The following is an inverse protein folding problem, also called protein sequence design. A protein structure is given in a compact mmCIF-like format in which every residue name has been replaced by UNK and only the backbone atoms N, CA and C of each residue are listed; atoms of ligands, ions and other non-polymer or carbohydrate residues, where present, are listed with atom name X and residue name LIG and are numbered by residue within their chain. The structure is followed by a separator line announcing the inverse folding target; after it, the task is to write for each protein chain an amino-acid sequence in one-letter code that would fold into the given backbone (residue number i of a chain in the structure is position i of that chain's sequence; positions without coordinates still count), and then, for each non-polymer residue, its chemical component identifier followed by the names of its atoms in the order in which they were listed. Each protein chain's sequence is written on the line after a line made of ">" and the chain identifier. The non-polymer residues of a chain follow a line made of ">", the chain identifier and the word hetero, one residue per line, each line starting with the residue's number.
data_IF_180019121852
#
_entry.id   IF_180019121852
#
_cell.length_a   1.000
_cell.length_b   1.000
_cell.length_c   1.000
_cell.angle_alpha   90.00
_cell.angle_beta   90.00
_cell.angle_gamma   90.00
#
_symmetry.space_group_name_H-M   'P 1'
#
loop_
_entity.id
_entity.type
_entity.pdbx_description
1 polymer ?
#
# COMPACT_ATOMS: atom_id res chain seq x y z
N UNK A 1 -4.12 -5.16 17.12
CA UNK A 1 -4.10 -4.04 15.69
C UNK A 1 -2.16 -3.40 16.68
N UNK A 2 -1.59 -3.37 15.84
CA UNK A 2 -0.06 -2.66 16.59
C UNK A 2 0.08 -1.79 15.13
N UNK A 3 0.24 -0.50 15.87
CA UNK A 3 0.73 0.26 15.47
C UNK A 3 2.19 0.87 15.36
N UNK A 4 2.78 1.16 13.95
CA UNK A 4 4.01 1.47 13.57
C UNK A 4 4.31 3.04 13.56
N UNK A 5 5.02 3.69 14.59
CA UNK A 5 5.32 5.45 13.99
C UNK A 5 6.85 5.29 13.42
N UNK A 6 7.05 5.89 12.60
CA UNK A 6 8.37 5.90 12.19
C UNK A 6 8.58 7.72 12.12
N UNK A 7 9.37 7.96 12.56
CA UNK A 7 9.81 9.58 12.84
C UNK A 7 11.25 9.46 12.07
N UNK A 8 10.95 10.31 10.65
CA UNK A 8 11.77 10.66 9.98
C UNK A 8 12.29 11.92 10.70
N UNK A 9 14.53 11.66 10.09
CA UNK A 9 15.31 12.84 11.00
C UNK A 9 14.61 14.28 10.47
N UNK A 10 13.56 14.77 9.51
CA UNK A 10 13.41 16.06 9.50
C UNK A 10 11.83 16.35 9.63
N UNK A 11 11.55 15.65 10.80
CA UNK A 11 10.89 15.85 12.01
C UNK A 11 9.01 15.97 11.60
N UNK A 12 9.37 15.10 10.25
CA UNK A 12 8.19 15.05 9.96
C UNK A 12 7.36 13.91 10.11
N UNK A 13 5.85 13.39 10.95
CA UNK A 13 5.59 12.52 11.27
C UNK A 13 4.88 12.24 9.92
N UNK A 14 5.58 11.15 9.33
CA UNK A 14 4.61 10.46 8.34
C UNK A 14 3.83 9.32 8.76
N UNK A 15 2.53 9.26 9.10
CA UNK A 15 2.12 7.62 9.56
C UNK A 15 2.12 6.91 8.08
N UNK A 16 2.84 5.91 8.35
CA UNK A 16 2.67 4.53 7.57
C UNK A 16 1.29 4.00 7.89
N UNK A 17 0.49 5.20 6.17
CA UNK A 17 -0.81 4.46 6.21
C UNK A 17 -1.34 2.90 6.50
N UNK A 18 -1.77 2.38 7.16
CA UNK A 18 -2.20 0.72 7.34
C UNK A 18 -2.59 0.60 6.00
N UNK A 19 -2.34 -0.62 5.69
CA UNK A 19 -3.31 -1.08 4.35
C UNK A 19 -4.41 -0.86 4.77
N UNK A 20 -5.01 -0.36 3.48
CA UNK A 20 -6.56 0.33 3.73
C UNK A 20 -7.32 -1.16 3.86
N UNK A 21 -8.83 -0.92 4.20
CA UNK A 21 -9.60 -1.79 4.58
C UNK A 21 -10.40 -1.73 3.00
N UNK A 22 -9.90 -3.10 1.96
CA UNK A 22 -10.09 -2.94 0.59
C UNK A 22 -11.67 -3.01 0.18
N UNK A 23 -12.46 -3.94 1.12
CA UNK A 23 -13.70 -3.57 1.07
C UNK A 23 -14.92 -2.46 1.17
N UNK A 24 -13.99 -1.28 2.11
CA UNK A 24 -14.47 -0.17 1.66
C UNK A 24 -14.22 1.12 0.28
N UNK A 25 -13.80 0.46 -0.59
CA UNK A 25 -12.81 1.40 -1.53
C UNK A 25 -13.33 0.90 -2.56
N UNK A 26 -13.86 1.68 -3.38
CA UNK A 26 -13.99 1.84 -5.11
C UNK A 26 -12.55 0.49 -5.76
N UNK A 27 -12.85 0.05 -7.05
CA UNK A 27 -11.34 -0.33 -7.54
C UNK A 27 -10.47 0.50 -8.21
N UNK A 28 -10.56 1.79 -8.88
CA UNK A 28 -10.00 3.20 -8.91
C UNK A 28 -9.45 3.44 -7.37
N UNK A 29 -10.24 3.76 -6.28
CA UNK A 29 -9.44 4.31 -5.38
C UNK A 29 -8.08 3.15 -4.59
N UNK A 30 -9.10 1.91 -4.69
CA UNK A 30 -7.80 0.83 -4.72
C UNK A 30 -6.31 0.91 -4.94
N UNK A 31 -6.46 1.36 -6.15
CA UNK A 31 -5.45 1.11 -7.46
C UNK A 31 -4.59 2.73 -7.18
N UNK A 32 -5.37 3.59 -6.91
CA UNK A 32 -4.55 4.66 -6.88
C UNK A 32 -3.82 4.86 -5.26
N UNK A 33 -4.44 4.56 -4.21
CA UNK A 33 -3.80 3.86 -3.43
C UNK A 33 -2.40 3.53 -3.31
N UNK A 34 -2.46 1.92 -4.33
CA UNK A 34 -1.26 1.28 -4.25
C UNK A 34 -0.44 2.27 -5.11
N UNK A 35 -0.68 2.45 -5.98
CA UNK A 35 0.13 3.53 -6.81
C UNK A 35 1.13 4.77 -6.04
N UNK A 36 -0.14 5.24 -5.02
CA UNK A 36 0.93 6.72 -4.27
C UNK A 36 1.65 5.80 -3.43
N UNK A 37 1.50 4.74 -3.11
CA UNK A 37 2.13 3.50 -2.02
C UNK A 37 4.14 3.46 -2.77
N UNK A 38 3.45 2.81 -3.92
CA UNK A 38 5.00 2.69 -4.30
C UNK A 38 5.53 3.62 -5.04
N UNK A 39 5.09 5.07 -5.66
CA UNK A 39 5.69 6.33 -5.66
C UNK A 39 6.88 6.36 -4.00
N UNK A 40 5.80 6.50 -3.05
CA UNK A 40 6.78 7.26 -1.88
C UNK A 40 7.70 6.10 -1.56
N UNK A 41 7.40 4.73 -1.61
CA UNK A 41 8.50 3.95 -1.35
C UNK A 41 9.91 3.88 -2.82
N UNK A 42 9.75 4.56 -3.92
CA UNK A 42 10.35 4.93 -4.60
C UNK A 42 11.35 6.08 -4.84
N UNK A 43 10.47 6.69 -3.72
CA UNK A 43 11.35 8.29 -3.91
C UNK A 43 12.45 7.72 -2.87
N UNK A 44 12.31 6.94 -1.10
CA UNK A 44 13.23 6.79 -0.69
C UNK A 44 14.63 6.54 -1.24
N UNK A 45 15.18 6.90 -0.25
CA UNK A 45 17.01 6.84 -0.58
C UNK A 45 17.27 5.34 -1.01
N UNK A 46 18.26 4.99 -1.54
CA UNK A 46 18.44 3.59 -2.05
C UNK A 46 19.14 3.16 -0.55
N UNK A 47 19.58 3.87 -0.22
CA UNK A 47 20.43 3.24 1.50
C UNK A 47 19.21 3.37 3.11
N UNK A 48 18.51 3.88 2.56
CA UNK A 48 17.05 3.55 3.18
C UNK A 48 17.02 2.21 3.55
N UNK A 49 17.20 1.90 5.03
CA UNK A 49 17.01 0.34 5.66
C UNK A 49 15.97 -0.39 5.30
N UNK A 50 14.39 0.78 5.38
CA UNK A 50 13.41 0.43 5.28
C UNK A 50 13.14 0.24 3.88
N UNK A 51 13.72 0.94 2.78
CA UNK A 51 13.16 0.26 1.42
C UNK A 51 12.60 -1.11 1.44
N UNK A 52 13.50 -1.88 1.16
CA UNK A 52 13.46 -3.02 1.00
C UNK A 52 12.05 -3.85 1.33
N UNK A 53 11.79 -3.37 2.78
CA UNK A 53 11.01 -4.41 3.51
C UNK A 53 9.30 -3.58 3.18
N UNK A 54 9.35 -2.62 3.31
CA UNK A 54 8.63 -1.64 2.32
C UNK A 54 7.64 -2.17 1.20
N UNK A 55 9.08 -2.21 0.32
CA UNK A 55 8.67 -3.06 -1.55
C UNK A 55 8.17 -4.51 -1.43
N UNK A 56 8.63 -5.01 -0.21
CA UNK A 56 8.33 -6.72 -0.02
C UNK A 56 6.61 -6.73 0.43
N UNK A 57 6.39 -5.94 1.33
CA UNK A 57 5.20 -5.56 1.92
C UNK A 57 4.44 -5.36 1.10
N UNK A 58 4.85 -3.93 0.36
CA UNK A 58 3.38 -3.96 -0.65
C UNK A 58 3.38 -4.79 -2.24
N UNK A 59 4.31 -5.40 -2.39
CA UNK A 59 4.39 -6.82 -3.28
C UNK A 59 3.50 -7.92 -2.38
N UNK A 60 3.58 -8.06 -1.11
CA UNK A 60 2.68 -9.02 -0.49
C UNK A 60 1.28 -8.49 -0.75
N UNK A 61 0.78 -7.54 -0.36
CA UNK A 61 -0.55 -6.95 0.01
C UNK A 61 -1.10 -6.78 -1.36
N UNK A 62 -0.23 -6.56 -2.95
CA UNK A 62 -0.91 -6.28 -4.04
C UNK A 62 -1.10 -7.62 -4.15
N UNK A 63 0.09 -8.54 -4.61
CA UNK A 63 -0.83 -10.17 -4.72
C UNK A 63 -1.59 -10.60 -4.15
N UNK A 64 -1.82 -10.64 -2.74
CA UNK A 64 -2.72 -11.39 -2.03
C UNK A 64 -4.30 -10.58 -1.84
N UNK A 65 -3.91 -9.32 -1.46
CA UNK A 65 -5.38 -8.51 -1.40
C UNK A 65 -5.65 -8.26 -3.04
N UNK A 66 -4.96 -6.65 -3.37
CA UNK A 66 -5.66 -6.17 -4.33
C UNK A 66 -6.11 -6.76 -5.38
N UNK A 67 -5.43 -7.95 -6.19
CA UNK A 67 -5.24 -8.63 -7.19
C UNK A 67 -6.46 -9.64 -7.50
N UNK A 68 -6.50 -10.42 -5.86
CA UNK A 68 -7.84 -10.91 -5.90
C UNK A 68 -8.96 -10.76 -5.68
N UNK A 69 -8.45 -9.55 -5.16
CA UNK A 69 -10.09 -8.72 -4.53
C UNK A 69 -10.75 -8.05 -6.27
N UNK A 70 -9.82 -7.45 -6.98
CA UNK A 70 -10.31 -7.00 -8.10
C UNK A 70 -10.60 -7.70 -9.31
N UNK A 71 -9.82 -9.13 -9.13
CA UNK A 71 -10.86 -10.09 -10.00
C UNK A 71 -12.12 -10.70 -9.68
N UNK A 72 -12.50 -10.54 -8.16
CA UNK A 72 -13.67 -10.89 -8.02
C UNK A 72 -14.88 -9.89 -7.91
N UNK A 73 -14.50 -8.53 -7.84
CA UNK A 73 -15.10 -7.29 -8.29
C UNK A 73 -15.33 -7.44 -9.95
N UNK A 74 -14.47 -7.90 -10.55
CA UNK A 74 -14.73 -7.93 -12.00
C UNK A 74 -15.64 -9.05 -12.55
N UNK A 75 -15.43 -10.06 -11.69
CA UNK A 75 -16.77 -11.11 -12.22
C UNK A 75 -17.91 -10.66 -11.49
N UNK A 76 -17.85 -10.18 -10.38
CA UNK A 76 -19.48 -9.96 -10.05
C UNK A 76 -20.40 -8.77 -10.96
N UNK A 77 -19.27 -8.20 -11.81
CA UNK A 77 -19.93 -6.98 -12.44
C UNK A 77 -20.32 -7.52 -14.03
N UNK A 78 -19.51 -8.58 -14.32
CA UNK A 78 -19.83 -9.07 -15.45
C UNK A 78 -21.48 -10.16 -15.32
N UNK A 79 -21.97 -10.23 -14.77
CA UNK A 79 -23.39 -10.53 -14.93
C UNK A 79 -24.85 -9.43 -14.68
#
# INVERSE_FOLDING_TARGET
>A
MSMFTLTDRSGGTYTVTEFPDITALSPAEAIAWFVRQVKHVSRLSPFDQTKERRVMELRQWKDAVLVSWLEDVHRRRAW
#
